data_IF_003608220445
#
_entry.id   IF_003608220445
#
_cell.length_a   1.000
_cell.length_b   1.000
_cell.length_c   1.000
_cell.angle_alpha   90.00
_cell.angle_beta   90.00
_cell.angle_gamma   90.00
#
_symmetry.space_group_name_H-M   'P 1'
#
loop_
_entity.id
_entity.type
_entity.pdbx_description
1 polymer ?
#
# COMPACT_ATOMS: atom_id res chain seq x y z
N UNK A 1 2.90 12.44 10.07
CA UNK A 1 2.44 11.31 9.34
C UNK A 1 3.08 11.63 8.19
N UNK A 2 4.04 11.08 6.76
CA UNK A 2 4.55 11.04 5.53
C UNK A 2 3.81 10.62 4.78
N UNK A 3 1.96 10.43 5.02
CA UNK A 3 0.89 9.97 3.98
C UNK A 3 -0.31 11.25 4.33
N UNK A 4 -1.40 10.57 3.76
CA UNK A 4 -2.57 11.35 3.35
C UNK A 4 -3.39 10.48 3.08
N UNK A 5 -5.15 10.59 2.97
CA UNK A 5 -5.79 9.78 2.93
C UNK A 5 -5.79 9.54 1.17
N UNK A 6 -5.82 10.22 0.46
CA UNK A 6 -5.19 9.87 -1.05
C UNK A 6 -5.14 8.25 -1.24
N UNK A 7 -3.63 8.15 -0.30
CA UNK A 7 -2.83 7.46 -0.15
C UNK A 7 -3.62 5.77 0.62
N UNK A 8 -3.60 6.95 2.17
CA UNK A 8 -4.00 5.16 3.19
C UNK A 8 -5.71 5.40 2.90
N UNK A 9 -5.83 4.82 3.59
CA UNK A 9 -7.24 4.03 3.95
C UNK A 9 -7.58 4.89 5.44
N UNK A 10 -9.01 5.28 5.37
CA UNK A 10 -9.52 6.48 6.12
C UNK A 10 -9.74 5.57 7.82
N UNK A 11 -8.76 6.38 8.85
CA UNK A 11 -9.09 5.59 10.07
C UNK A 11 -8.75 6.71 10.95
N UNK A 12 -9.87 6.84 12.72
CA UNK A 12 -9.33 8.02 13.51
C UNK A 12 -8.06 8.15 13.63
N UNK A 13 -7.18 8.97 13.81
CA UNK A 13 -6.28 10.35 14.30
C UNK A 13 -6.40 10.85 15.53
N UNK A 14 -5.57 10.71 16.33
CA UNK A 14 -5.62 11.42 17.21
C UNK A 14 -5.00 13.37 16.88
N UNK A 15 -5.52 14.25 17.79
CA UNK A 15 -5.46 15.21 17.35
C UNK A 15 -3.93 15.88 17.23
N UNK A 16 -2.86 15.20 17.71
CA UNK A 16 -1.51 15.48 17.49
C UNK A 16 -0.68 14.73 16.10
N UNK A 17 -1.91 14.32 15.34
CA UNK A 17 -1.08 13.57 13.99
C UNK A 17 -1.75 14.70 12.66
N UNK A 18 -0.38 14.77 12.45
CA UNK A 18 -0.66 16.00 10.88
C UNK A 18 -0.25 15.07 9.66
N UNK A 19 -1.52 14.73 8.96
CA UNK A 19 -0.80 14.39 7.48
C UNK A 19 -0.34 14.74 6.52
N UNK A 20 1.09 14.55 5.86
CA UNK A 20 1.80 15.45 5.44
C UNK A 20 2.19 14.75 4.21
N UNK A 21 0.92 13.91 3.50
CA UNK A 21 1.52 13.20 2.50
C UNK A 21 1.66 14.10 0.87
N UNK A 22 2.55 12.96 0.43
CA UNK A 22 2.62 13.72 -1.30
C UNK A 22 3.81 15.03 -1.47
N UNK A 23 4.73 15.48 -0.46
CA UNK A 23 5.29 16.51 -0.59
C UNK A 23 6.59 16.10 -0.98
N UNK A 24 6.62 14.89 -2.08
CA UNK A 24 7.42 14.44 -2.83
C UNK A 24 7.17 14.99 -4.23
N UNK A 25 6.05 14.70 -4.65
CA UNK A 25 5.22 15.32 -5.84
C UNK A 25 5.64 16.50 -6.14
N UNK A 26 6.21 16.93 -7.84
CA UNK A 26 6.42 18.61 -8.17
C UNK A 26 6.04 18.36 -9.48
N UNK A 27 5.69 20.13 -10.03
CA UNK A 27 5.67 20.56 -11.51
C UNK A 27 7.05 19.61 -12.07
N UNK A 28 6.57 18.86 -13.33
CA UNK A 28 7.58 18.52 -13.91
C UNK A 28 8.29 19.24 -14.63
N UNK A 29 10.15 19.49 -14.75
CA UNK A 29 10.89 19.97 -15.49
C UNK A 29 11.06 19.52 -16.81
N UNK A 30 11.45 20.62 -17.50
CA UNK A 30 11.60 19.92 -19.34
C UNK A 30 12.82 18.33 -19.30
N UNK A 31 12.41 17.56 -20.09
CA UNK A 31 13.94 16.73 -19.94
C UNK A 31 14.76 16.56 -21.04
N UNK A 32 15.93 16.31 -20.74
CA UNK A 32 17.22 16.51 -21.85
C UNK A 32 17.05 15.76 -23.16
N UNK A 33 17.78 16.33 -24.29
CA UNK A 33 16.64 16.43 -25.44
C UNK A 33 16.84 14.98 -25.99
N UNK A 34 17.87 14.36 -25.52
CA UNK A 34 18.01 12.68 -25.96
C UNK A 34 16.65 12.13 -25.42
N UNK A 35 16.57 12.31 -24.04
CA UNK A 35 15.79 11.47 -23.02
C UNK A 35 14.08 11.75 -24.09
N UNK A 36 14.00 13.14 -24.57
CA UNK A 36 12.48 13.80 -24.71
C UNK A 36 11.96 12.91 -26.16
N UNK A 37 13.73 13.18 -26.89
CA UNK A 37 13.68 12.46 -28.81
C UNK A 37 13.13 11.13 -28.53
N UNK A 38 13.90 10.08 -27.42
CA UNK A 38 12.90 8.82 -27.17
C UNK A 38 11.44 8.56 -26.65
N UNK A 39 11.28 9.72 -25.73
CA UNK A 39 10.02 9.85 -25.43
C UNK A 39 8.61 9.84 -27.06
N UNK A 40 9.05 11.23 -27.41
CA UNK A 40 8.34 11.59 -28.29
C UNK A 40 8.33 10.85 -29.61
N UNK A 41 9.25 9.62 -29.73
CA UNK A 41 9.32 8.54 -30.63
C UNK A 41 8.16 7.70 -30.23
N UNK A 42 7.49 7.44 -29.22
CA UNK A 42 6.91 6.43 -29.13
C UNK A 42 5.27 6.95 -29.78
N UNK A 43 5.35 7.54 -30.27
CA UNK A 43 3.88 8.04 -31.25
C UNK A 43 2.63 8.11 -30.40
N UNK A 44 1.46 7.43 -30.76
CA UNK A 44 0.25 7.12 -30.14
C UNK A 44 0.33 6.23 -28.89
N UNK A 45 1.24 5.71 -28.88
CA UNK A 45 1.60 4.32 -27.81
C UNK A 45 1.92 4.96 -26.59
N UNK A 46 3.00 5.68 -26.44
CA UNK A 46 3.40 6.19 -25.26
C UNK A 46 3.92 5.52 -24.82
N UNK A 47 4.93 6.24 -23.71
CA UNK A 47 6.07 5.33 -22.71
C UNK A 47 5.77 5.09 -21.05
N UNK A 48 6.63 3.58 -21.39
CA UNK A 48 6.25 2.98 -19.80
C UNK A 48 7.31 3.88 -19.09
N UNK A 49 7.55 4.20 -18.13
CA UNK A 49 8.46 4.60 -17.20
C UNK A 49 9.03 2.99 -15.71
N UNK A 50 9.55 2.63 -16.04
CA UNK A 50 9.92 1.51 -14.89
C UNK A 50 11.59 1.37 -13.73
N UNK A 51 11.06 1.89 -12.67
CA UNK A 51 12.56 1.32 -11.73
C UNK A 51 11.58 0.73 -10.44
N UNK A 52 12.94 -0.08 -9.78
CA UNK A 52 12.63 -0.47 -8.29
C UNK A 52 13.45 0.45 -7.38
N UNK A 53 13.48 1.80 -7.40
CA UNK A 53 14.07 2.09 -6.76
C UNK A 53 15.78 1.75 -6.52
N UNK A 54 16.25 2.33 -5.63
CA UNK A 54 17.38 2.75 -5.26
C UNK A 54 18.18 1.59 -4.32
N UNK A 55 17.22 0.82 -3.51
CA UNK A 55 17.94 -0.34 -2.76
C UNK A 55 17.58 -1.71 -3.14
N UNK A 56 16.53 -2.38 -4.17
CA UNK A 56 16.73 -3.45 -4.87
C UNK A 56 16.67 -2.86 -6.35
N UNK A 57 17.58 -2.24 -6.64
CA UNK A 57 17.46 -2.09 -8.07
C UNK A 57 18.13 -2.98 -9.23
N UNK A 58 18.39 -4.07 -8.70
CA UNK A 58 18.40 -5.15 -9.64
C UNK A 58 18.29 -6.69 -8.96
N UNK A 59 17.58 -7.51 -10.11
CA UNK A 59 16.46 -8.48 -9.65
C UNK A 59 17.47 -9.63 -9.89
N UNK A 60 18.55 -9.65 -10.80
CA UNK A 60 19.37 -10.82 -11.27
C UNK A 60 19.39 -10.64 -12.43
N UNK A 61 19.94 -11.52 -13.44
CA UNK A 61 20.08 -11.63 -14.77
C UNK A 61 18.33 -12.53 -15.17
N UNK A 62 18.09 -13.67 -14.95
CA UNK A 62 17.23 -13.96 -15.29
C UNK A 62 15.75 -13.48 -15.20
N UNK A 63 15.39 -12.47 -14.02
CA UNK A 63 13.86 -11.77 -13.87
C UNK A 63 14.24 -10.33 -15.23
N UNK A 64 15.56 -10.33 -14.91
CA UNK A 64 15.96 -9.06 -16.15
C UNK A 64 15.50 -9.24 -17.57
N UNK A 65 15.74 -10.34 -17.84
CA UNK A 65 15.49 -11.17 -19.45
C UNK A 65 14.23 -11.14 -19.72
N UNK A 66 13.03 -11.78 -18.50
CA UNK A 66 11.89 -11.39 -18.38
C UNK A 66 11.50 -10.70 -18.39
N UNK A 67 11.46 -9.40 -17.82
CA UNK A 67 11.60 -7.92 -17.67
C UNK A 67 11.72 -7.39 -19.15
N UNK A 68 12.96 -7.90 -19.81
CA UNK A 68 12.90 -7.22 -21.57
C UNK A 68 12.43 -7.87 -22.57
N UNK A 69 11.81 -9.02 -22.34
CA UNK A 69 11.17 -10.08 -22.97
C UNK A 69 9.95 -9.32 -23.16
N UNK A 70 9.12 -8.91 -21.82
CA UNK A 70 7.92 -8.54 -22.20
C UNK A 70 7.85 -7.51 -22.74
N UNK A 71 8.37 -6.68 -21.96
CA UNK A 71 8.51 -4.71 -22.88
C UNK A 71 9.02 -4.98 -24.29
N UNK A 72 9.25 -5.77 -24.89
CA UNK A 72 10.12 -6.23 -26.53
C UNK A 72 8.93 -6.49 -27.07
N UNK A 73 7.78 -6.85 -26.32
CA UNK A 73 6.29 -7.33 -26.98
C UNK A 73 5.35 -6.13 -26.79
N UNK A 74 5.62 -5.08 -26.64
CA UNK A 74 5.19 -3.98 -26.57
C UNK A 74 5.26 -3.13 -27.27
N UNK A 75 4.14 -2.23 -28.05
CA UNK A 75 4.52 -0.97 -28.64
C UNK A 75 4.94 0.02 -27.77
N UNK A 76 4.73 0.36 -26.78
CA UNK A 76 5.01 1.61 -25.99
C UNK A 76 6.73 1.65 -26.21
N UNK A 77 6.98 2.62 -25.94
CA UNK A 77 8.74 2.84 -25.70
C UNK A 77 8.74 3.15 -23.71
N UNK A 78 10.13 2.34 -23.58
CA UNK A 78 10.34 1.89 -22.26
C UNK A 78 11.35 2.53 -22.10
N UNK A 79 10.91 3.31 -20.76
CA UNK A 79 12.49 3.92 -19.84
C UNK A 79 12.12 3.36 -18.74
N UNK A 80 13.50 2.51 -18.65
CA UNK A 80 13.71 1.91 -17.51
C UNK A 80 14.82 2.38 -17.19
N UNK A 81 14.88 2.83 -15.54
CA UNK A 81 16.32 2.43 -14.50
C UNK A 81 16.87 1.21 -14.04
N UNK A 82 17.94 0.50 -14.94
CA UNK A 82 18.56 -0.68 -14.79
C UNK A 82 19.79 -0.55 -14.34
N UNK A 83 19.97 -1.31 -13.12
CA UNK A 83 21.52 -1.70 -12.65
C UNK A 83 21.70 -3.36 -13.11
N UNK A 84 23.07 -3.52 -13.93
CA UNK A 84 23.72 -4.69 -13.66
C UNK A 84 23.85 -4.73 -15.29
N UNK A 85 23.95 -5.75 -15.03
CA UNK A 85 24.37 -6.64 -16.95
C UNK A 85 22.97 -6.39 -17.87
N UNK A 86 23.04 -5.72 -18.86
CA UNK A 86 22.15 -5.48 -19.90
C UNK A 86 21.72 -6.56 -20.54
N UNK A 87 20.27 -6.97 -20.24
CA UNK A 87 19.50 -7.90 -20.84
C UNK A 87 19.71 -8.29 -22.63
N UNK A 88 19.80 -9.84 -22.53
CA UNK A 88 20.05 -9.86 -24.17
C UNK A 88 18.76 -10.05 -24.70
N UNK A 89 17.75 -10.17 -24.28
CA UNK A 89 16.83 -9.87 -24.96
C UNK A 89 15.87 -8.60 -24.79
N UNK A 90 16.63 -7.60 -24.94
CA UNK A 90 15.95 -6.09 -24.72
C UNK A 90 15.66 -5.78 -25.83
N UNK A 91 14.85 -5.50 -26.24
CA UNK A 91 13.67 -4.81 -27.60
C UNK A 91 14.42 -3.07 -27.82
N UNK A 92 14.55 -2.83 -28.64
CA UNK A 92 15.08 -1.77 -29.40
C UNK A 92 14.03 -0.35 -29.36
N UNK A 93 12.83 -0.87 -28.72
CA UNK A 93 11.76 0.11 -27.76
C UNK A 93 12.22 0.42 -26.38
N UNK A 94 13.17 0.23 -25.80
CA UNK A 94 13.76 -0.07 -24.32
C UNK A 94 14.65 0.92 -24.47
N UNK A 95 14.99 1.90 -23.34
CA UNK A 95 16.06 2.67 -23.47
C UNK A 95 16.40 2.23 -22.10
N UNK A 96 17.97 1.82 -21.36
CA UNK A 96 18.16 1.54 -19.84
C UNK A 96 18.86 3.05 -20.13
N UNK A 97 18.74 3.54 -18.70
CA UNK A 97 19.33 4.75 -18.03
C UNK A 97 20.24 4.05 -16.35
N UNK A 98 20.97 4.72 -15.84
CA UNK A 98 21.32 4.43 -14.50
C UNK A 98 20.68 5.94 -13.74
N UNK A 99 20.29 6.86 -14.23
CA UNK A 99 19.36 8.05 -13.39
C UNK A 99 18.00 8.04 -14.41
N UNK A 100 16.86 8.41 -13.37
CA UNK A 100 15.59 8.47 -13.76
C UNK A 100 15.52 9.77 -13.52
N UNK A 101 14.94 10.91 -14.13
CA UNK A 101 14.48 11.97 -13.76
C UNK A 101 13.12 11.54 -13.62
N UNK A 102 12.80 11.29 -12.38
CA UNK A 102 11.52 10.02 -12.74
C UNK A 102 10.02 11.53 -12.40
N UNK A 103 10.25 12.02 -11.59
CA UNK A 103 9.13 13.14 -11.58
C UNK A 103 9.16 13.65 -12.52
N UNK A 104 10.04 14.31 -13.51
CA UNK A 104 10.01 15.04 -14.63
C UNK A 104 9.15 13.82 -15.78
N UNK A 105 9.37 12.97 -15.99
CA UNK A 105 8.94 11.76 -17.00
C UNK A 105 7.63 11.35 -16.20
N UNK A 106 7.41 10.65 -15.45
CA UNK A 106 5.95 10.75 -14.98
C UNK A 106 4.93 12.10 -15.37
N UNK A 107 5.38 13.05 -14.93
CA UNK A 107 4.77 14.38 -15.41
C UNK A 107 4.82 14.67 -16.91
N UNK A 108 5.31 13.93 -17.66
CA UNK A 108 5.04 14.31 -19.42
C UNK A 108 4.03 13.47 -19.73
N UNK A 109 3.33 13.88 -20.42
CA UNK A 109 1.76 13.66 -21.17
C UNK A 109 2.02 12.42 -22.11
N UNK A 110 2.95 11.92 -23.02
CA UNK A 110 3.25 10.27 -23.05
C UNK A 110 3.38 9.38 -22.00
N UNK A 111 3.38 9.74 -20.69
CA UNK A 111 3.87 8.57 -20.29
C UNK A 111 2.42 7.89 -19.69
N UNK A 112 2.40 6.59 -19.63
CA UNK A 112 1.02 5.86 -19.95
C UNK A 112 0.73 5.30 -18.81
N UNK A 113 1.74 4.56 -17.93
CA UNK A 113 2.28 3.41 -16.92
C UNK A 113 3.47 3.63 -16.03
N UNK A 114 3.76 3.41 -14.88
CA UNK A 114 4.54 3.58 -14.14
C UNK A 114 4.98 2.30 -13.34
N UNK A 115 6.24 1.14 -14.09
CA UNK A 115 6.34 -0.46 -13.49
C UNK A 115 7.40 0.13 -11.88
N UNK A 116 7.09 -0.14 -11.37
CA UNK A 116 7.50 -0.05 -9.80
C UNK A 116 7.14 -1.14 -8.74
N UNK A 117 8.45 -0.87 -7.80
CA UNK A 117 8.60 -1.33 -6.43
C UNK A 117 7.46 -1.34 -5.72
N UNK A 118 6.57 0.00 -5.86
CA UNK A 118 5.59 0.31 -4.73
C UNK A 118 6.61 0.91 -3.39
N UNK A 119 7.48 1.39 -3.54
CA UNK A 119 7.71 2.60 -2.65
C UNK A 119 7.29 3.86 -2.53
N UNK A 120 6.69 3.93 -1.42
CA UNK A 120 5.80 5.74 -1.11
C UNK A 120 5.80 6.54 -2.10
N UNK A 121 7.20 7.11 -1.72
CA UNK A 121 8.07 7.85 -2.77
C UNK A 121 7.78 7.95 -4.69
N UNK A 122 7.65 7.27 -4.76
CA UNK A 122 7.39 7.03 -6.34
C UNK A 122 5.61 6.54 -6.44
N UNK A 123 4.91 6.19 -5.38
CA UNK A 123 3.71 6.27 -5.71
C UNK A 123 3.05 7.46 -5.36
N UNK A 124 3.40 8.77 -4.46
CA UNK A 124 3.08 9.88 -4.55
C UNK A 124 3.52 10.60 -6.05
N UNK A 125 4.99 10.33 -6.56
CA UNK A 125 4.63 11.26 -7.71
C UNK A 125 3.81 10.73 -8.25
N UNK A 126 3.56 9.39 -9.02
CA UNK A 126 2.50 9.05 -9.66
C UNK A 126 1.01 9.22 -9.71
N UNK A 127 0.76 9.06 -8.50
CA UNK A 127 -0.76 9.98 -8.13
C UNK A 127 -0.57 11.78 -8.49
N UNK A 128 0.45 12.24 -7.90
CA UNK A 128 0.46 13.51 -8.47
C UNK A 128 0.85 13.77 -9.87
N UNK A 129 0.93 13.35 -10.66
CA UNK A 129 0.84 13.08 -12.30
C UNK A 129 -0.09 12.53 -12.88
N UNK A 130 -0.95 11.84 -11.91
CA UNK A 130 -2.02 10.95 -12.50
C UNK A 130 -1.75 9.80 -13.12
N UNK A 131 -0.66 8.90 -13.23
CA UNK A 131 0.20 8.03 -13.70
C UNK A 131 -0.36 6.96 -13.15
N UNK A 132 -1.03 5.53 -13.94
CA UNK A 132 -1.21 3.63 -13.18
C UNK A 132 -0.36 3.42 -12.83
N UNK A 133 -0.01 2.69 -11.96
CA UNK A 133 0.69 1.49 -11.28
C UNK A 133 0.79 0.68 -11.67
N UNK A 134 2.11 -0.18 -12.43
CA UNK A 134 2.07 -1.66 -12.07
C UNK A 134 3.26 -1.84 -11.10
N UNK A 135 2.38 -2.69 -10.04
CA UNK A 135 3.79 -2.67 -8.78
C UNK A 135 4.36 -4.28 -8.98
N UNK A 136 5.73 -3.90 -8.69
CA UNK A 136 6.25 -5.75 -8.24
C UNK A 136 7.09 -5.17 -7.00
N UNK A 137 5.94 -5.32 -6.16
CA UNK A 137 6.61 -5.37 -4.63
C UNK A 137 7.64 -6.50 -4.25
N UNK A 138 9.04 -5.92 -3.48
CA UNK A 138 9.74 -7.12 -3.31
C UNK A 138 10.18 -6.83 -1.39
N UNK A 139 9.95 -5.96 -0.89
CA UNK A 139 10.63 -5.86 0.67
C UNK A 139 9.61 -4.76 1.27
N UNK A 140 9.36 -4.68 3.06
CA UNK A 140 8.84 -3.81 3.58
C UNK A 140 7.39 -3.54 3.50
N UNK A 141 6.88 -2.53 3.56
CA UNK A 141 5.41 -1.60 2.76
C UNK A 141 4.97 -2.02 1.70
N UNK A 142 6.11 -2.33 0.45
CA UNK A 142 5.63 -2.21 -0.68
C UNK A 142 4.54 -2.49 -1.06
N UNK A 143 4.38 -4.86 -0.86
CA UNK A 143 2.63 -4.63 -0.92
C UNK A 143 1.40 -4.14 -0.32
N UNK A 144 2.04 -3.87 0.94
CA UNK A 144 0.43 -3.09 1.54
C UNK A 144 0.49 -1.51 0.37
N UNK A 145 1.10 -0.71 0.25
CA UNK A 145 1.05 0.43 -0.63
C UNK A 145 0.42 0.10 -2.09
N UNK A 146 0.91 -1.34 -2.43
CA UNK A 146 0.44 -1.68 -3.95
C UNK A 146 -1.57 -1.71 -3.36
N UNK A 147 -1.62 -2.65 -2.72
CA UNK A 147 -3.14 -3.14 -2.01
C UNK A 147 -3.56 -1.75 -1.84
N UNK A 148 -3.31 -0.93 -1.41
CA UNK A 148 -4.01 0.28 -1.05
C UNK A 148 -4.41 0.90 -2.58
N UNK A 149 -3.44 1.04 -3.28
CA UNK A 149 -3.29 1.53 -5.01
C UNK A 149 -4.47 0.41 -5.69
N UNK A 150 -4.12 -0.63 -5.48
CA UNK A 150 -5.09 -2.18 -6.14
C UNK A 150 -6.98 -1.83 -5.79
N UNK A 151 -6.67 -1.34 -4.69
CA UNK A 151 -8.34 -1.51 -3.95
C UNK A 151 -8.72 -0.14 -4.65
N UNK A 152 -8.36 0.81 -4.71
CA UNK A 152 -8.56 1.80 -5.79
C UNK A 152 -9.06 1.72 -7.14
N UNK A 153 -8.31 0.38 -7.83
CA UNK A 153 -8.19 0.29 -9.26
C UNK A 153 -7.72 1.22 -10.11
N UNK A 154 -6.18 1.35 -9.27
CA UNK A 154 -5.10 2.50 -10.48
C UNK A 154 -4.25 1.78 -10.30
N UNK A 155 -4.05 0.58 -10.31
CA UNK A 155 -3.13 -0.34 -10.20
C UNK A 155 -3.23 -1.96 -9.82
N UNK A 156 -2.08 -2.68 -10.58
CA UNK A 156 -2.29 -3.97 -10.69
C UNK A 156 -0.55 -4.58 -9.88
N UNK A 157 -0.72 -5.17 -9.13
CA UNK A 157 0.91 -6.23 -8.90
C UNK A 157 0.32 -7.66 -9.01
N UNK A 158 2.11 -7.67 -9.73
CA UNK A 158 2.85 -8.49 -10.44
C UNK A 158 3.61 -9.13 -9.60
N UNK A 159 3.67 -10.44 -8.82
CA UNK A 159 4.77 -10.92 -7.90
C UNK A 159 5.98 -11.45 -8.50
N UNK A 160 7.03 -11.23 -7.90
CA UNK A 160 8.32 -11.78 -8.74
C UNK A 160 8.39 -12.94 -9.01
N UNK A 161 8.27 -13.65 -7.96
CA UNK A 161 8.13 -15.18 -7.81
C UNK A 161 6.91 -15.76 -8.68
N UNK A 162 6.15 -15.62 -9.33
CA UNK A 162 5.60 -16.00 -10.15
C UNK A 162 5.67 -14.95 -11.30
N UNK A 163 6.70 -14.39 -11.57
CA UNK A 163 6.99 -13.27 -13.03
C UNK A 163 7.57 -14.04 -14.13
N UNK A 164 6.80 -14.53 -15.25
CA UNK A 164 6.80 -14.66 -16.65
C UNK A 164 6.85 -13.59 -17.98
N UNK A 165 7.34 -13.86 -18.90
CA UNK A 165 6.51 -12.81 -20.02
C UNK A 165 5.66 -12.70 -20.19
N UNK A 166 4.94 -14.03 -20.60
CA UNK A 166 2.79 -14.00 -20.78
C UNK A 166 2.29 -12.83 -19.96
N UNK A 167 2.94 -13.59 -18.41
CA UNK A 167 2.00 -12.33 -17.33
C UNK A 167 2.35 -10.95 -17.38
N UNK A 168 3.84 -10.85 -17.71
CA UNK A 168 4.10 -9.43 -17.07
C UNK A 168 3.39 -8.63 -18.06
N UNK A 169 3.44 -9.11 -19.42
CA UNK A 169 2.94 -8.69 -20.88
C UNK A 169 1.21 -8.35 -21.06
N UNK A 170 0.90 -10.01 -19.92
CA UNK A 170 -0.70 -9.48 -20.14
C UNK A 170 -1.31 -8.53 -19.13
N UNK A 171 -0.66 -8.08 -17.97
CA UNK A 171 -0.46 -7.25 -16.75
C UNK A 171 -0.32 -5.86 -17.68
N UNK A 172 0.63 -5.54 -17.98
CA UNK A 172 0.73 -4.48 -19.05
C UNK A 172 -0.26 -3.89 -19.89
N UNK A 173 -1.07 -4.77 -20.75
CA UNK A 173 -1.70 -4.82 -21.81
C UNK A 173 -2.40 -4.38 -20.79
N UNK A 174 -3.85 -4.94 -19.94
CA UNK A 174 -4.44 -4.91 -19.06
C UNK A 174 -4.43 -3.22 -18.54
N UNK A 175 -3.06 -3.05 -17.65
CA UNK A 175 -3.48 -1.63 -17.61
C UNK A 175 -3.28 -0.58 -18.60
N UNK A 176 -2.66 -0.50 -19.54
CA UNK A 176 -2.70 0.51 -20.86
C UNK A 176 -3.68 -0.23 -21.64
N UNK A 177 -4.88 -0.51 -21.22
CA UNK A 177 -6.25 -0.55 -22.39
C UNK A 177 -6.85 0.69 -21.43
N UNK A 178 -7.29 1.13 -22.76
CA UNK A 178 -8.50 2.49 -22.35
C UNK A 178 -9.73 2.17 -22.17
N UNK A 179 -10.13 0.75 -22.46
CA UNK A 179 -11.39 0.40 -21.73
C UNK A 179 -11.20 0.28 -20.04
N UNK A 180 -10.07 -0.09 -19.56
CA UNK A 180 -9.95 -0.63 -18.18
C UNK A 180 -10.00 0.92 -17.34
N UNK A 181 -10.43 1.49 -15.90
CA UNK A 181 -10.83 2.47 -14.97
C UNK A 181 -9.54 3.26 -14.77
N UNK A 182 -8.57 2.36 -14.77
CA UNK A 182 -7.09 2.74 -14.21
C UNK A 182 -6.52 3.88 -14.17
N UNK A 183 -6.81 5.07 -15.62
CA UNK A 183 -5.80 6.00 -16.08
C UNK A 183 -7.66 6.88 -15.12
N UNK A 184 -8.35 6.64 -15.90
CA UNK A 184 -9.39 7.47 -15.39
C UNK A 184 -9.35 7.85 -13.65
N UNK A 185 -9.52 6.75 -13.13
CA UNK A 185 -9.75 6.63 -11.32
C UNK A 185 -7.92 7.51 -11.17
N UNK A 186 -7.04 7.21 -12.08
CA UNK A 186 -5.88 7.56 -11.58
C UNK A 186 -5.64 9.15 -11.26
N UNK A 187 -6.53 9.66 -12.18
CA UNK A 187 -6.22 11.51 -12.51
C UNK A 187 -7.68 11.66 -11.57
N UNK A 188 -8.52 11.15 -11.32
CA UNK A 188 -9.44 11.25 -10.40
C UNK A 188 -8.47 11.31 -8.80
N UNK A 189 -8.09 10.80 -8.46
CA UNK A 189 -6.86 10.96 -7.46
C UNK A 189 -5.95 11.66 -7.21
N UNK A 190 -5.41 11.80 -8.58
CA UNK A 190 -4.76 13.29 -9.06
C UNK A 190 -5.22 14.36 -8.49
N UNK A 191 -6.41 14.75 -9.18
CA UNK A 191 -7.36 16.22 -8.46
C UNK A 191 -7.47 15.96 -7.28
N UNK A 192 -7.95 15.08 -6.25
CA UNK A 192 -8.33 14.78 -5.40
C UNK A 192 -6.78 15.33 -4.42
N UNK A 193 -5.16 14.97 -4.94
CA UNK A 193 -4.19 14.97 -4.12
C UNK A 193 -4.20 16.31 -4.15
N UNK A 194 -4.43 17.12 -5.28
CA UNK A 194 -3.66 18.75 -5.35
C UNK A 194 -4.91 19.64 -5.09
N UNK A 195 -6.35 19.06 -4.66
CA UNK A 195 -7.79 19.70 -4.00
C UNK A 195 -6.93 19.84 -2.68
N UNK A 196 -6.18 20.28 -2.33
CA UNK A 196 -6.01 20.53 -0.94
C UNK A 196 -5.59 22.49 -0.61
N UNK A 197 -6.05 22.94 0.74
CA UNK A 197 -6.42 24.31 1.24
C UNK A 197 -5.00 24.89 1.31
N UNK A 198 -4.09 23.95 1.84
CA UNK A 198 -2.24 23.98 1.88
C UNK A 198 -1.59 23.32 1.60
N UNK A 199 -0.05 23.27 0.50
CA UNK A 199 0.79 22.27 0.42
C UNK A 199 1.35 21.62 1.55
N UNK A 200 1.24 20.32 1.59
CA UNK A 200 2.23 19.26 2.64
C UNK A 200 3.27 19.73 3.00
N UNK A 201 4.29 20.64 2.70
CA UNK A 201 5.33 20.99 3.30
C UNK A 201 5.31 22.38 3.97
N UNK A 202 4.30 23.43 3.21
CA UNK A 202 3.75 24.27 4.29
C UNK A 202 2.84 24.16 5.88
N UNK A 203 2.51 23.04 5.63
CA UNK A 203 1.22 22.21 6.39
C UNK A 203 2.73 21.89 7.36
N UNK A 204 3.70 21.24 7.39
CA UNK A 204 4.73 20.96 7.91
C UNK A 204 5.21 22.08 8.59
N UNK A 205 5.56 23.03 8.21
CA UNK A 205 6.19 24.28 8.86
C UNK A 205 5.43 24.89 10.03
N UNK A 206 4.04 25.07 9.07
CA UNK A 206 3.09 25.50 10.24
C UNK A 206 2.85 25.30 11.72
N UNK A 207 2.94 23.56 11.26
CA UNK A 207 2.49 22.72 12.82
C UNK A 207 4.10 22.68 13.60
N UNK A 208 5.12 22.40 13.27
CA UNK A 208 6.85 23.01 13.53
C UNK A 208 6.49 23.90 14.12
N UNK A 209 6.34 25.11 13.96
CA UNK A 209 6.09 26.66 14.24
C UNK A 209 5.09 26.45 15.52
N UNK A 210 3.77 26.01 15.57
CA UNK A 210 2.46 25.64 16.37
C UNK A 210 3.11 25.08 17.80
N UNK A 211 3.93 23.97 17.49
CA UNK A 211 4.33 23.07 18.55
C UNK A 211 5.70 24.41 19.66
N UNK A 212 6.36 24.72 18.39
CA UNK A 212 7.27 25.80 19.60
C UNK A 212 6.72 26.98 19.50
N UNK A 213 5.90 27.49 19.71
CA UNK A 213 5.36 29.29 19.96
C UNK A 213 4.39 28.44 21.01
N UNK A 214 3.88 26.71 21.10
CA UNK A 214 2.91 26.77 21.94
C UNK A 214 3.69 25.86 23.07
N UNK A 215 5.09 25.53 23.52
CA UNK A 215 5.92 25.20 24.21
C UNK A 215 5.57 23.23 24.53
N UNK A 216 5.69 22.60 22.97
CA UNK A 216 5.07 21.56 23.34
C UNK A 216 3.88 21.48 22.80
N UNK A 217 2.57 22.06 23.26
CA UNK A 217 1.14 21.57 22.54
C UNK A 217 0.49 20.81 23.66
N UNK A 218 0.37 21.14 25.07
CA UNK A 218 0.34 19.65 25.68
C UNK A 218 -1.22 18.92 25.55
N UNK A 219 -2.03 19.93 25.30
CA UNK A 219 -3.35 19.97 24.82
C UNK A 219 -3.91 19.12 23.59
N UNK A 220 -2.77 18.83 23.08
CA UNK A 220 -3.29 17.93 21.62
C UNK A 220 -2.51 16.40 22.01
N UNK A 221 -1.78 16.49 22.99
CA UNK A 221 -1.12 14.70 23.45
C UNK A 221 -2.03 13.92 24.27
N UNK A 222 -2.35 12.81 23.85
CA UNK A 222 -3.12 11.75 24.52
C UNK A 222 -2.65 11.38 26.01
N UNK A 223 -3.46 11.55 27.02
CA UNK A 223 -3.50 11.45 28.83
C UNK A 223 -2.54 9.61 28.29
N UNK A 224 -3.06 9.02 27.66
CA UNK A 224 -2.79 7.71 27.54
C UNK A 224 -1.17 7.42 27.41
N UNK A 225 -0.37 8.15 26.96
CA UNK A 225 1.06 8.48 27.52
C UNK A 225 1.47 8.38 28.75
N UNK A 226 0.60 8.96 29.94
CA UNK A 226 0.51 8.59 31.38
C UNK A 226 0.23 7.19 32.50
N UNK A 227 -0.80 6.48 31.40
CA UNK A 227 -1.57 5.36 31.99
C UNK A 227 -0.41 4.66 32.19
N UNK A 228 0.12 4.00 33.25
CA UNK A 228 0.71 2.41 33.10
C UNK A 228 0.01 1.17 32.31
N UNK A 229 0.82 0.51 31.70
CA UNK A 229 0.40 -0.57 30.74
C UNK A 229 -0.55 -1.24 31.03
N UNK A 230 -1.09 -1.66 32.24
CA UNK A 230 -2.04 -2.41 32.77
C UNK A 230 -3.15 -1.86 33.07
N UNK A 231 -3.59 -0.32 33.09
CA UNK A 231 -4.84 0.53 32.69
C UNK A 231 -4.49 0.95 31.41
N UNK A 232 -4.10 1.25 30.18
CA UNK A 232 -3.79 0.76 29.04
C UNK A 232 -4.84 -0.18 28.66
N UNK A 233 -4.28 -1.71 29.30
CA UNK A 233 -4.69 -2.46 28.12
C UNK A 233 -6.03 -3.04 29.29
N UNK A 234 -6.53 -2.13 30.57
CA UNK A 234 -7.88 -2.62 31.08
C UNK A 234 -7.30 -4.11 31.69
N UNK A 235 -6.65 -4.58 32.21
CA UNK A 235 -6.03 -5.60 32.79
C UNK A 235 -7.18 -5.93 33.73
N UNK A 236 -7.55 -5.13 34.58
CA UNK A 236 -8.62 -5.19 35.54
C UNK A 236 -9.99 -5.52 35.62
N UNK A 237 -10.71 -5.31 34.19
CA UNK A 237 -11.54 -5.15 33.71
C UNK A 237 -11.33 -6.44 32.85
N UNK A 238 -10.60 -6.61 32.22
CA UNK A 238 -10.33 -8.12 31.73
C UNK A 238 -10.21 -9.04 32.79
N UNK A 239 -9.92 -9.29 33.73
CA UNK A 239 -9.84 -10.16 35.22
C UNK A 239 -11.37 -10.15 35.77
N UNK A 240 -12.06 -9.42 35.67
CA UNK A 240 -13.41 -9.35 36.00
C UNK A 240 -14.41 -10.42 34.67
N UNK A 241 -14.17 -10.25 33.92
CA UNK A 241 -14.93 -11.10 32.77
C UNK A 241 -14.55 -12.05 32.88
N UNK A 242 -13.01 -12.27 33.00
CA UNK A 242 -12.57 -13.92 33.06
C UNK A 242 -13.35 -14.32 34.60
N UNK A 243 -12.93 -13.84 35.43
CA UNK A 243 -13.50 -14.57 36.80
C UNK A 243 -15.30 -14.86 36.94
N UNK A 244 -16.13 -13.79 36.30
CA UNK A 244 -17.24 -14.17 35.87
C UNK A 244 -17.27 -15.04 35.51
N UNK A 245 -16.97 -15.36 33.84
CA UNK A 245 -16.56 -16.58 32.85
C UNK A 245 -16.93 -17.90 33.90
N UNK A 246 -15.45 -18.22 34.69
CA UNK A 246 -15.26 -19.36 35.82
C UNK A 246 -16.28 -19.31 36.53
N UNK A 247 -16.72 -18.24 37.38
CA UNK A 247 -18.17 -18.42 37.85
C UNK A 247 -19.24 -19.42 37.56
N UNK A 248 -19.42 -18.82 35.98
CA UNK A 248 -20.84 -19.03 35.39
C UNK A 248 -20.03 -20.76 34.96
N UNK A 249 -19.20 -21.28 34.74
CA UNK A 249 -18.92 -22.24 34.16
C UNK A 249 -18.88 -23.05 35.74
N UNK A 250 -18.53 -22.96 36.69
CA UNK A 250 -18.71 -23.63 37.85
C UNK A 250 -19.76 -23.59 38.19
N UNK A 251 -20.55 -22.52 37.91
CA UNK A 251 -22.16 -22.72 38.64
C UNK A 251 -23.04 -24.00 37.72
N UNK A 252 -22.43 -23.69 36.25
CA UNK A 252 -23.40 -24.79 34.93
C UNK A 252 -22.68 -26.16 35.59
N UNK A 253 -22.04 -26.36 35.62
CA UNK A 253 -20.85 -27.39 36.25
C UNK A 253 -21.36 -28.08 37.50
N UNK A 254 -22.17 -27.36 38.66
CA UNK A 254 -22.49 -28.09 39.53
C UNK A 254 -23.94 -28.56 39.75
N UNK A 255 -24.51 -27.33 38.58
CA UNK A 255 -26.01 -27.42 38.31
C UNK A 255 -26.45 -29.03 38.01
N UNK A 256 -25.65 -29.14 36.61
CA UNK A 256 -25.72 -30.30 35.62
C UNK A 256 -25.44 -31.76 36.79
N UNK A 257 -24.27 -31.47 36.99
CA UNK A 257 -23.56 -32.68 38.56
C UNK A 257 -25.15 -32.77 39.26
N UNK A 258 -25.47 -31.50 39.93
CA UNK A 258 -27.02 -32.09 41.05
C UNK A 258 -27.61 -32.58 40.35
N UNK A 259 -28.49 -31.95 39.35
CA UNK A 259 -29.46 -32.56 38.24
C UNK A 259 -29.61 -33.75 38.21
N UNK A 260 -27.94 -34.25 37.50
CA UNK A 260 -28.19 -35.95 37.20
C UNK A 260 -27.67 -36.80 38.45
N UNK A 261 -27.59 -36.17 39.51
CA UNK A 261 -27.33 -36.29 41.04
C UNK A 261 -28.94 -37.15 41.83
N UNK A 262 -29.53 -36.20 41.44
CA UNK A 262 -30.83 -36.34 41.19
C UNK A 262 -32.07 -37.03 40.58
N UNK A 263 -31.50 -36.98 39.12
CA UNK A 263 -32.46 -38.48 38.48
C UNK A 263 -31.62 -39.32 38.58
N UNK A 264 -30.67 -39.61 38.91
CA UNK A 264 -30.25 -40.99 39.65
C UNK A 264 -30.70 -41.69 40.39
N UNK A 265 -30.99 -40.41 41.76
CA UNK A 265 -31.54 -41.04 42.97
C UNK A 265 -32.75 -41.37 42.78
N UNK A 266 -33.67 -40.54 41.90
CA UNK A 266 -34.96 -40.58 41.58
C UNK A 266 -35.16 -41.95 41.00
N UNK A 267 -34.25 -42.47 39.89
CA UNK A 267 -34.08 -44.05 39.57
C UNK A 267 -33.77 -45.21 40.57
N UNK A 268 -33.02 -45.10 41.60
CA UNK A 268 -33.02 -46.05 42.43
C UNK A 268 -34.34 -46.02 43.48
N UNK A 269 -34.98 -44.73 43.75
CA UNK A 269 -36.49 -45.39 44.47
C UNK A 269 -37.15 -45.50 43.51
N UNK A 270 -37.19 -45.71 42.42
CA UNK A 270 -38.30 -46.03 41.54
C UNK A 270 -37.82 -47.51 40.84
N UNK A 271 -36.64 -47.92 41.09
CA UNK A 271 -36.44 -49.53 41.20
C UNK A 271 -36.96 -50.57 42.03
N UNK A 272 -36.72 -49.94 43.28
CA UNK A 272 -37.01 -50.42 44.65
C UNK A 272 -38.61 -50.40 44.95
N UNK A 273 -39.34 -49.67 44.44
CA UNK A 273 -40.64 -49.58 44.77
C UNK A 273 -41.26 -51.25 43.63
N UNK A 274 -40.84 -51.25 42.70
CA UNK A 274 -40.91 -52.18 41.32
C UNK A 274 -40.38 -53.58 41.65
N UNK A 275 -40.25 -53.98 43.16
CA UNK A 275 -39.38 -55.01 43.35
C UNK A 275 -39.86 -56.04 44.51
N UNK A 276 -41.25 -54.46 45.21
CA UNK A 276 -42.03 -55.51 46.17
C UNK A 276 -43.34 -55.48 45.47
#
# INVERSE_FOLDING_TARGET
MRVDFIFEFPRPSMPNVVYIGGFQGKPSKPLSSDLEAFVQSSGEHGVIVMTLGTLLSDLGPEISEIIASAFANLPQKVVWRHIGKRPSTLGNNTMLVEWLPQNDILGHHKTKVFVTHGGTNGIYEAIYHGVPVLGIPLIFDQYDNMVRLKSRRVAEIVEVTTLTVDFLTSALKNILDPEMPYKQNMLKLSELHHDKPMKPKDIAIFWMEFVMRHKGAAHLRSESYKLPWYAYYCLDVMAVFVAFGVLSIALVWVSCRSLIGLLIRTKKTTSKSKNE
#
